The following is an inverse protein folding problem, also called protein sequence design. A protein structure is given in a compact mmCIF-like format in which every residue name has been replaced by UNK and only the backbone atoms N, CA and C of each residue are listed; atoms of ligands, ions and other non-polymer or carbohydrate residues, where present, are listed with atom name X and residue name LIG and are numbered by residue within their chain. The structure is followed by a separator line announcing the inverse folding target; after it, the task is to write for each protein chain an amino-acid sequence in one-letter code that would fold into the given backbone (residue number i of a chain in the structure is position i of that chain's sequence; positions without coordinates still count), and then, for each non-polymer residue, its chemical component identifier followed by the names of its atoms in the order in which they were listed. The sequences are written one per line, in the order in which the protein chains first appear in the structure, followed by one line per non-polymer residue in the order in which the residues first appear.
data_IF_172404343981
#
_entry.id   IF_172404343981
#
_cell.length_a   1.000
_cell.length_b   1.000
_cell.length_c   1.000
_cell.angle_alpha   90.00
_cell.angle_beta   90.00
_cell.angle_gamma   90.00
#
_symmetry.space_group_name_H-M   'P 1'
#
loop_
_entity.id
_entity.type
_entity.pdbx_description
1 polymer ?
#
# COMPACT_ATOMS: atom_id res chain seq x y z
N UNK A 1 12.96 -42.83 1.00
CA UNK A 1 12.26 -42.18 1.66
C UNK A 1 12.54 -40.49 1.62
N UNK A 2 11.75 -39.66 1.03
CA UNK A 2 12.35 -38.18 0.72
C UNK A 2 12.10 -37.80 2.02
N UNK A 3 12.82 -37.12 2.60
CA UNK A 3 11.89 -36.25 4.19
C UNK A 3 10.77 -35.43 3.35
N UNK A 4 9.96 -35.37 4.15
CA UNK A 4 8.58 -34.49 4.07
C UNK A 4 9.15 -33.45 4.27
N UNK A 5 8.76 -31.72 4.07
CA UNK A 5 8.93 -30.72 4.38
C UNK A 5 8.14 -30.86 6.10
N UNK A 6 7.75 -31.44 6.20
CA UNK A 6 6.84 -31.56 7.54
C UNK A 6 7.33 -32.45 8.33
N UNK A 7 8.75 -33.29 8.14
CA UNK A 7 9.65 -33.66 8.65
C UNK A 7 10.80 -33.11 9.14
N UNK A 8 11.20 -31.53 8.22
CA UNK A 8 12.31 -30.76 9.28
C UNK A 8 11.22 -30.37 10.20
N UNK A 9 11.93 -29.81 11.73
CA UNK A 9 11.22 -29.67 12.31
C UNK A 9 11.26 -27.23 12.04
N UNK A 10 10.10 -26.90 11.80
CA UNK A 10 10.32 -25.49 11.47
C UNK A 10 10.00 -25.36 9.57
N UNK A 11 10.10 -26.47 8.78
CA UNK A 11 10.27 -26.17 7.33
C UNK A 11 9.09 -25.48 6.90
N UNK A 12 8.11 -25.95 7.21
CA UNK A 12 6.34 -25.73 7.15
C UNK A 12 6.33 -24.73 7.41
N UNK A 13 6.74 -24.24 8.84
CA UNK A 13 6.82 -22.61 8.85
C UNK A 13 8.04 -21.31 8.39
N UNK A 14 9.01 -21.74 7.92
CA UNK A 14 9.72 -21.52 7.62
C UNK A 14 9.25 -21.15 5.42
N UNK A 15 8.57 -22.14 5.21
CA UNK A 15 8.05 -21.76 3.67
C UNK A 15 6.47 -20.84 3.64
N UNK A 16 5.69 -20.80 5.25
CA UNK A 16 4.60 -20.51 5.07
C UNK A 16 5.13 -18.75 5.04
N UNK A 17 6.57 -18.70 5.86
CA UNK A 17 6.88 -16.75 6.13
C UNK A 17 7.45 -16.19 4.66
N UNK A 18 7.89 -17.12 4.19
CA UNK A 18 8.30 -16.78 2.83
C UNK A 18 7.42 -16.39 1.89
N UNK A 19 6.21 -17.68 2.03
CA UNK A 19 5.17 -16.63 0.93
C UNK A 19 4.25 -15.31 1.65
N UNK A 20 4.43 -15.58 2.43
CA UNK A 20 3.96 -14.51 3.53
C UNK A 20 4.86 -12.88 3.44
N UNK A 21 5.76 -13.32 3.36
CA UNK A 21 6.77 -12.13 2.98
C UNK A 21 6.33 -11.48 1.13
N UNK A 22 6.72 -12.43 0.64
CA UNK A 22 6.27 -12.22 -1.04
C UNK A 22 5.12 -11.83 -1.17
N UNK A 23 3.80 -12.39 -0.60
CA UNK A 23 2.65 -11.98 -0.89
C UNK A 23 2.05 -10.14 -0.18
N UNK A 24 2.94 -10.36 0.78
CA UNK A 24 2.91 -8.85 1.23
C UNK A 24 4.12 -7.47 0.55
N UNK A 25 4.61 -7.71 -0.10
CA UNK A 25 5.67 -7.32 -1.16
C UNK A 25 4.92 -7.07 -2.34
N UNK A 26 4.04 -7.68 -2.60
CA UNK A 26 3.65 -7.81 -4.01
C UNK A 26 2.70 -7.05 -3.53
N UNK A 27 1.31 -6.98 -2.50
CA UNK A 27 0.55 -6.02 -2.06
C UNK A 27 0.90 -4.71 -1.78
N UNK A 28 2.47 -4.47 -1.60
CA UNK A 28 3.00 -3.13 -1.34
C UNK A 28 3.34 -2.75 -2.95
N UNK A 29 4.09 -3.81 -3.78
CA UNK A 29 4.64 -3.01 -5.20
C UNK A 29 2.66 -3.07 -5.89
N UNK A 30 1.57 -3.47 -5.27
CA UNK A 30 0.40 -3.07 -6.49
C UNK A 30 -0.14 -2.00 -5.59
N UNK A 31 -0.77 -2.13 -4.81
CA UNK A 31 -1.49 -1.50 -3.91
C UNK A 31 -1.37 0.09 -3.24
N UNK A 32 -0.21 0.05 -3.04
CA UNK A 32 1.08 1.41 -2.33
C UNK A 32 1.31 1.76 -3.46
N UNK A 33 3.02 0.77 -4.66
CA UNK A 33 3.71 1.90 -5.58
C UNK A 33 2.62 2.10 -6.99
N UNK A 34 2.46 1.26 -7.22
CA UNK A 34 1.65 1.06 -8.58
C UNK A 34 0.41 2.22 -8.22
N UNK A 35 -1.01 1.60 -7.63
CA UNK A 35 -1.68 2.58 -7.33
C UNK A 35 -1.39 4.07 -7.01
N UNK A 36 -0.72 4.65 -5.93
CA UNK A 36 -0.40 5.98 -6.16
C UNK A 36 0.63 6.40 -7.05
N UNK A 37 0.85 5.58 -7.67
CA UNK A 37 1.60 6.29 -8.84
C UNK A 37 0.61 6.47 -10.29
N UNK A 38 0.38 5.76 -10.55
CA UNK A 38 -1.05 5.41 -11.04
C UNK A 38 -2.27 6.62 -11.31
N UNK A 39 -2.34 6.87 -9.73
CA UNK A 39 -3.33 7.83 -9.54
C UNK A 39 -3.04 9.35 -9.66
N UNK A 40 -1.53 9.11 -9.06
CA UNK A 40 -0.81 10.58 -9.64
C UNK A 40 -1.21 11.12 -11.00
N UNK A 41 -0.50 10.05 -11.60
CA UNK A 41 -0.16 10.69 -13.21
C UNK A 41 -1.99 10.71 -13.66
N UNK A 42 -2.55 10.08 -13.61
CA UNK A 42 -4.15 10.84 -13.38
C UNK A 42 -4.60 11.63 -12.90
N UNK A 43 -4.27 12.17 -12.05
CA UNK A 43 -4.85 13.24 -11.33
C UNK A 43 -4.21 14.39 -11.22
N UNK A 44 -2.65 14.05 -11.56
CA UNK A 44 -1.53 15.19 -12.11
C UNK A 44 -1.81 16.37 -10.32
N UNK A 45 -1.99 17.45 -10.63
CA UNK A 45 -2.24 18.28 -9.36
C UNK A 45 -3.58 18.65 -9.44
N UNK A 46 -4.38 18.21 -9.73
CA UNK A 46 -6.12 18.54 -9.43
C UNK A 46 -6.48 17.94 -7.91
N UNK A 47 -7.58 18.90 -7.40
CA UNK A 47 -7.91 18.80 -6.64
C UNK A 47 -8.41 16.87 -6.13
N UNK A 48 -9.30 16.69 -7.49
CA UNK A 48 -9.88 15.25 -7.54
C UNK A 48 -8.94 14.04 -7.23
N UNK A 49 -7.49 14.24 -7.19
CA UNK A 49 -6.37 13.65 -6.05
C UNK A 49 -7.33 12.50 -4.83
N UNK A 50 -7.35 13.35 -3.85
CA UNK A 50 -8.15 13.15 -2.47
C UNK A 50 -9.06 11.97 -2.87
N UNK A 51 -10.12 12.64 -3.44
CA UNK A 51 -11.19 11.52 -3.65
C UNK A 51 -10.82 10.37 -4.18
N UNK A 52 -9.75 10.14 -5.65
CA UNK A 52 -9.33 9.25 -6.59
C UNK A 52 -8.98 8.22 -5.60
N UNK A 53 -7.60 9.14 -4.65
CA UNK A 53 -7.10 8.19 -3.76
C UNK A 53 -7.92 7.40 -2.45
N UNK A 54 -8.94 8.19 -1.68
CA UNK A 54 -9.53 7.76 -0.33
C UNK A 54 -10.59 6.34 -2.00
N UNK A 55 -11.28 6.41 -2.31
CA UNK A 55 -11.48 5.46 -3.39
C UNK A 55 -11.41 4.23 -3.83
N UNK A 56 -9.66 4.53 -3.95
CA UNK A 56 -8.63 3.42 -4.10
C UNK A 56 -8.41 2.80 -3.56
N UNK A 57 -8.74 3.47 -1.40
CA UNK A 57 -8.28 2.79 -0.44
C UNK A 57 -9.21 1.57 0.38
N UNK A 58 -10.23 1.54 -0.53
CA UNK A 58 -11.30 0.67 -0.56
C UNK A 58 -11.42 -0.85 -1.37
N UNK A 59 -10.82 -0.79 -2.18
CA UNK A 59 -10.45 -2.23 -2.99
C UNK A 59 -8.93 -2.55 -2.10
N UNK A 60 -7.73 -2.01 -1.86
CA UNK A 60 -7.05 -2.29 -1.19
C UNK A 60 -7.00 -2.64 0.44
N UNK A 61 -7.69 -1.88 0.95
CA UNK A 61 -7.96 -2.90 2.44
C UNK A 61 -9.31 -4.00 2.12
N UNK A 62 -9.96 -4.06 1.37
CA UNK A 62 -10.84 -5.34 1.27
C UNK A 62 -10.02 -6.58 1.19
N UNK A 63 -8.73 -6.41 -0.33
CA UNK A 63 -7.65 -6.93 0.01
C UNK A 63 -6.96 -7.59 1.25
N UNK A 64 -6.59 -6.58 1.93
CA UNK A 64 -5.54 -6.68 2.83
C UNK A 64 -6.43 -7.39 4.15
N UNK A 65 -7.76 -7.24 4.36
CA UNK A 65 -9.01 -8.05 5.06
C UNK A 65 -8.71 -9.65 4.51
N UNK A 66 -9.48 -9.83 2.98
CA UNK A 66 -9.07 -10.88 2.43
C UNK A 66 -7.92 -12.19 3.08
N UNK A 67 -6.80 -11.32 3.01
CA UNK A 67 -4.79 -12.15 3.48
C UNK A 67 -4.81 -11.90 4.74
N UNK A 68 -5.68 -11.46 5.90
CA UNK A 68 -5.49 -11.37 7.08
C UNK A 68 -4.34 -10.63 7.08
N UNK A 69 -3.05 -9.49 6.44
CA UNK A 69 -2.95 -9.00 7.06
C UNK A 69 -2.52 -8.07 8.26
N UNK A 70 -1.57 -8.05 9.19
CA UNK A 70 -1.23 -6.87 10.12
C UNK A 70 -1.69 -6.04 9.83
N UNK A 71 -2.35 -4.37 9.67
CA UNK A 71 -2.14 -3.18 9.13
C UNK A 71 -0.90 -2.66 9.98
N UNK A 72 -0.25 -3.08 11.22
CA UNK A 72 -0.15 -1.80 11.90
C UNK A 72 1.91 -1.92 11.49
N UNK A 73 1.93 -3.15 11.18
CA UNK A 73 3.80 -2.99 10.78
C UNK A 73 3.66 -2.35 8.88
N UNK A 74 2.64 -2.78 7.93
CA UNK A 74 2.46 -2.30 7.02
C UNK A 74 2.38 -0.49 6.87
N UNK A 75 1.67 -0.13 7.79
CA UNK A 75 1.44 1.27 7.80
C UNK A 75 2.53 2.07 8.50
N UNK A 76 3.33 1.74 8.99
CA UNK A 76 4.86 1.99 9.51
C UNK A 76 5.45 2.27 8.25
N UNK A 77 5.85 1.20 8.01
CA UNK A 77 6.59 1.08 6.95
C UNK A 77 6.49 1.95 5.30
N UNK A 78 4.81 1.50 5.17
CA UNK A 78 4.57 2.36 4.20
C UNK A 78 4.70 3.93 4.47
N UNK A 79 4.19 4.27 5.88
CA UNK A 79 4.51 5.68 6.28
C UNK A 79 5.80 6.46 5.58
N UNK A 80 6.85 5.63 6.09
CA UNK A 80 8.44 5.64 5.84
C UNK A 80 8.79 5.81 4.28
N UNK A 81 8.11 4.89 3.79
CA UNK A 81 8.22 4.83 2.28
C UNK A 81 7.79 6.29 1.47
N UNK A 82 6.61 6.53 2.02
CA UNK A 82 5.61 7.51 1.20
C UNK A 82 6.17 9.04 1.49
N UNK A 83 7.30 8.75 2.77
CA UNK A 83 7.98 10.11 2.87
C UNK A 83 9.46 10.09 1.69
N UNK A 84 9.94 9.48 1.40
CA UNK A 84 10.87 9.00 0.60
C UNK A 84 10.38 9.10 -1.20
N UNK A 85 9.47 8.65 -1.33
CA UNK A 85 8.91 8.49 -2.61
C UNK A 85 8.58 10.09 -2.88
N UNK A 86 7.64 10.71 -1.61
CA UNK A 86 7.47 12.53 -2.12
C UNK A 86 8.41 13.04 -2.23
N UNK A 87 9.68 13.04 -1.20
CA UNK A 87 10.66 14.04 -1.28
C UNK A 87 11.41 13.66 -2.87
N UNK A 88 11.80 12.54 -3.33
CA UNK A 88 11.94 11.79 -4.44
C UNK A 88 11.26 12.68 -5.82
N UNK A 89 10.05 12.67 -5.66
CA UNK A 89 9.62 13.30 -6.90
C UNK A 89 9.64 15.03 -6.53
N UNK A 90 9.50 15.50 -5.25
CA UNK A 90 10.14 16.87 -5.10
C UNK A 90 11.94 17.18 -5.56
N UNK A 91 12.82 16.11 -5.49
CA UNK A 91 14.15 17.11 -6.14
C UNK A 91 14.57 16.27 -7.46
N UNK A 92 13.97 15.29 -8.10
CA UNK A 92 13.96 14.45 -9.29
C UNK A 92 13.20 15.98 -9.80
N UNK A 93 13.93 16.57 -10.27
CA UNK A 93 13.68 17.51 -11.87
C UNK A 93 12.88 16.45 -13.03
N UNK A 94 11.81 16.17 -12.75
CA UNK A 94 11.22 14.94 -13.37
C UNK A 94 10.52 15.48 -14.74
N UNK A 95 11.30 15.69 -15.84
CA UNK A 95 10.55 16.09 -17.20
C UNK A 95 9.46 15.87 -17.37
N UNK A 96 8.56 15.07 -16.74
CA UNK A 96 7.03 14.62 -16.84
C UNK A 96 6.22 15.67 -16.32
N UNK A 97 6.84 16.42 -15.37
CA UNK A 97 5.76 17.26 -14.55
C UNK A 97 6.52 18.60 -15.37
N UNK A 98 7.34 19.29 -16.05
CA UNK A 98 7.65 20.12 -16.96
C UNK A 98 6.27 21.31 -17.07
N UNK A 99 6.66 22.28 -16.02
CA UNK A 99 5.72 23.51 -16.71
C UNK A 99 4.57 23.44 -15.63
N UNK A 100 4.86 22.42 -14.43
CA UNK A 100 3.13 22.37 -14.03
C UNK A 100 3.75 22.49 -12.79
N UNK A 101 3.54 23.74 -11.94
CA UNK A 101 3.61 23.72 -10.19
C UNK A 101 2.74 22.93 -9.67
N UNK A 102 3.55 21.76 -9.08
CA UNK A 102 3.16 20.60 -8.28
C UNK A 102 2.90 21.41 -6.81
N UNK A 103 1.42 20.61 -6.41
CA UNK A 103 0.75 21.56 -5.22
C UNK A 103 1.52 20.45 -3.91
N UNK A 104 2.77 20.51 -3.52
CA UNK A 104 3.35 19.88 -2.61
C UNK A 104 2.21 19.81 -1.31
N UNK A 105 1.39 20.22 -0.40
CA UNK A 105 0.33 19.99 0.10
C UNK A 105 -0.64 19.06 -0.10
N UNK A 106 -0.89 18.80 -1.66
CA UNK A 106 -1.52 18.03 -1.85
C UNK A 106 -1.38 16.61 -1.97
N UNK A 107 -0.32 16.73 -2.66
CA UNK A 107 0.18 15.63 -3.16
C UNK A 107 0.39 14.83 -1.04
N UNK A 108 1.62 15.46 -0.30
CA UNK A 108 1.26 14.73 1.37
C UNK A 108 -0.31 14.59 1.51
N UNK A 109 -1.05 15.02 1.26
CA UNK A 109 -2.19 14.97 2.31
C UNK A 109 -2.85 13.90 1.66
N UNK A 110 -3.30 14.00 0.31
CA UNK A 110 -3.68 12.78 -0.82
C UNK A 110 -2.58 11.39 -0.31
N UNK A 111 -2.00 11.28 -0.36
CA UNK A 111 -1.09 10.21 -0.01
C UNK A 111 -0.75 9.82 1.56
N UNK A 112 -0.84 10.74 2.46
CA UNK A 112 -1.27 10.38 3.61
C UNK A 112 -2.22 10.22 3.74
N UNK A 113 -3.36 10.67 3.67
CA UNK A 113 -5.09 10.40 3.65
C UNK A 113 -5.17 8.98 3.22
N UNK A 114 -4.73 8.54 2.15
CA UNK A 114 -4.84 7.44 1.80
C UNK A 114 -4.67 6.00 2.55
N UNK A 115 -3.14 6.28 3.09
CA UNK A 115 -2.47 5.15 4.06
C UNK A 115 -3.42 5.50 5.28
N UNK A 116 -3.64 6.79 5.36
CA UNK A 116 -5.07 6.78 7.20
C UNK A 116 -5.82 5.79 7.05
N UNK A 117 -6.57 6.43 5.98
CA UNK A 117 -7.65 5.74 5.40
C UNK A 117 -8.06 3.27 5.00
N UNK A 118 -7.01 3.70 4.17
CA UNK A 118 -6.51 2.22 4.35
C UNK A 118 -6.00 1.37 5.46
N UNK A 119 -5.37 2.36 6.47
CA UNK A 119 -5.29 1.36 7.56
C UNK A 119 -6.85 1.18 9.02
N UNK A 120 -7.34 2.25 8.79
CA UNK A 120 -8.48 2.47 9.30
C UNK A 120 -9.39 1.54 8.64
N UNK A 121 -9.54 1.32 7.58
CA UNK A 121 -10.81 0.41 6.89
C UNK A 121 -10.02 -1.07 6.82
N UNK A 122 -8.41 -1.27 6.97
CA UNK A 122 -7.74 -2.18 7.32
C UNK A 122 -8.10 -3.07 8.57
N UNK A 123 -9.04 -1.99 9.65
CA UNK A 123 -8.57 -2.10 11.07
C UNK A 123 -10.17 -2.40 10.98
N UNK A 124 -10.70 -2.06 10.24
CA UNK A 124 -12.94 -1.94 10.39
C UNK A 124 -13.19 -2.97 9.62
N UNK A 125 -12.68 -3.66 8.61
CA UNK A 125 -13.47 -4.53 7.71
C UNK A 125 -13.19 -6.29 8.05
N UNK A 126 -12.45 -6.44 9.34
CA UNK A 126 -12.45 -7.88 9.91
C UNK A 126 -13.33 -7.46 10.97
N UNK A 127 -13.76 -6.16 11.64
CA UNK A 127 -14.80 -6.48 12.61
C UNK A 127 -16.20 -6.27 11.89
N UNK A 128 -16.44 -6.14 10.47
CA UNK A 128 -17.97 -6.12 9.89
C UNK A 128 -18.29 -7.82 9.24
N UNK A 129 -17.21 -8.35 9.77
CA UNK A 129 -18.50 -10.34 10.09
C UNK A 129 -19.25 -10.44 8.52
N UNK A 130 -18.16 -10.37 7.71
CA UNK A 130 -18.71 -10.50 6.15
C UNK A 130 -19.03 -11.82 6.23
N UNK A 131 -18.92 -12.93 6.74
CA UNK A 131 -19.01 -14.10 6.74
C UNK A 131 -19.95 -15.00 7.99
N UNK A 132 -21.53 -13.98 7.69
CA UNK A 132 -22.73 -14.65 7.34
C UNK A 132 -23.59 -15.03 6.22
#
# INVERSE_FOLDING_TARGET
MILGLEDIPGGTGFVSFIVWLGLTGLYYLVCYLAALNVLDDVTRNSWLKIPAMLCATIPAAGLMAVFHYKPFVFTILVSIANYFRVQKKLKAHDPKWDGIKINLPLFYLASYGYIAMLTALALYFPTLDLGQ
#
